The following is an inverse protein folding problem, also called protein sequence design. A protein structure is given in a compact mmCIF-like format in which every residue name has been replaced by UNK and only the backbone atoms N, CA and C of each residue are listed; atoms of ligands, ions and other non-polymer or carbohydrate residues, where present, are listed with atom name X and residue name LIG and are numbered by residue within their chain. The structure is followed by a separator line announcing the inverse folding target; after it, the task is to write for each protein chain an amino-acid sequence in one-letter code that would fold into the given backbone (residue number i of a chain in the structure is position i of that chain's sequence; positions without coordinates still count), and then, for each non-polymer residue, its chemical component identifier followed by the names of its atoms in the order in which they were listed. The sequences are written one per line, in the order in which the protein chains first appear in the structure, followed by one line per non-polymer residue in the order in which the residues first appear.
data_IF_865648749633
#
_entry.id   IF_865648749633
#
_cell.length_a   1.000
_cell.length_b   1.000
_cell.length_c   1.000
_cell.angle_alpha   90.00
_cell.angle_beta   90.00
_cell.angle_gamma   90.00
#
_symmetry.space_group_name_H-M   'P 1'
#
loop_
_entity.id
_entity.type
_entity.pdbx_description
1 polymer ?
#
# COMPACT_ATOMS: atom_id res chain seq x y z
N UNK A 1 -4.96 8.94 -11.47
CA UNK A 1 -5.08 10.78 -12.01
C UNK A 1 -4.05 11.21 -13.20
N UNK A 2 -2.78 11.22 -11.55
CA UNK A 2 -1.54 11.55 -12.32
C UNK A 2 -0.77 10.28 -13.15
N UNK A 3 -0.67 9.18 -13.09
CA UNK A 3 -0.03 7.99 -13.43
C UNK A 3 -1.34 7.70 -15.15
N UNK A 4 -2.26 8.45 -14.81
CA UNK A 4 -2.88 8.14 -16.45
C UNK A 4 -2.73 9.40 -17.25
N UNK A 5 -2.40 10.53 -17.02
CA UNK A 5 -1.87 11.59 -17.57
C UNK A 5 -0.23 11.04 -18.19
N UNK A 6 0.57 10.53 -17.46
CA UNK A 6 1.60 10.37 -17.27
C UNK A 6 1.75 8.99 -18.78
N UNK A 7 1.13 8.23 -18.61
CA UNK A 7 0.77 6.70 -19.71
C UNK A 7 -0.06 7.36 -20.82
N UNK A 8 -0.44 8.92 -20.90
CA UNK A 8 -0.85 9.74 -22.72
C UNK A 8 0.06 10.07 -23.06
N UNK A 9 0.88 11.24 -22.02
CA UNK A 9 1.82 12.32 -22.72
C UNK A 9 3.47 12.12 -22.37
N UNK A 10 3.40 11.26 -21.14
CA UNK A 10 5.12 11.10 -21.24
C UNK A 10 5.50 12.28 -20.48
N UNK A 11 4.95 12.98 -19.85
CA UNK A 11 5.56 14.25 -19.34
C UNK A 11 6.62 14.22 -18.29
N UNK A 12 6.18 13.54 -16.97
CA UNK A 12 7.06 13.17 -16.05
C UNK A 12 8.29 12.52 -16.34
N UNK A 13 8.46 11.57 -17.69
CA UNK A 13 9.43 10.70 -17.87
C UNK A 13 10.37 11.98 -18.70
N UNK A 14 9.86 13.11 -19.45
CA UNK A 14 10.07 13.54 -20.62
C UNK A 14 10.96 14.85 -18.96
N UNK A 15 9.97 14.92 -18.44
CA UNK A 15 10.88 16.34 -17.30
C UNK A 15 11.89 15.53 -16.46
N UNK A 16 11.82 14.51 -16.10
CA UNK A 16 12.88 13.72 -15.56
C UNK A 16 14.08 13.19 -16.49
N UNK A 17 13.85 12.90 -17.82
CA UNK A 17 14.94 12.40 -18.80
C UNK A 17 14.99 10.72 -18.84
N UNK A 18 14.27 10.04 -17.86
CA UNK A 18 14.06 8.46 -17.52
C UNK A 18 12.73 8.61 -16.93
N UNK A 19 12.17 6.99 -17.69
CA UNK A 19 11.04 6.58 -17.23
C UNK A 19 11.36 6.05 -15.59
N UNK A 20 12.76 5.70 -15.00
CA UNK A 20 12.82 4.55 -13.68
C UNK A 20 12.96 6.20 -13.36
N UNK A 21 13.78 6.75 -13.10
CA UNK A 21 13.94 7.88 -12.35
C UNK A 21 12.47 8.68 -11.97
N UNK A 22 11.47 9.10 -12.64
CA UNK A 22 10.09 9.83 -13.06
C UNK A 22 9.52 8.77 -12.11
N UNK A 23 9.15 7.09 -12.11
CA UNK A 23 8.86 6.15 -11.31
C UNK A 23 8.84 6.45 -9.85
N UNK A 24 10.26 6.08 -9.54
CA UNK A 24 11.24 6.53 -8.35
C UNK A 24 10.90 7.49 -7.74
N UNK A 25 10.65 8.93 -8.17
CA UNK A 25 10.08 10.14 -7.51
C UNK A 25 8.78 10.18 -7.22
N UNK A 26 7.90 9.54 -8.10
CA UNK A 26 6.56 9.21 -8.08
C UNK A 26 6.40 8.21 -6.63
N UNK A 27 6.62 7.49 -6.52
CA UNK A 27 6.85 6.79 -5.50
C UNK A 27 7.50 7.10 -4.20
N UNK A 28 8.50 7.74 -4.17
CA UNK A 28 8.54 8.99 -2.95
C UNK A 28 7.64 9.44 -2.27
N UNK A 29 7.12 10.30 -3.00
CA UNK A 29 5.99 11.25 -3.18
C UNK A 29 4.86 10.41 -2.64
N UNK A 30 4.81 9.46 -3.13
CA UNK A 30 3.35 8.64 -2.35
C UNK A 30 3.74 8.14 -0.99
N UNK A 31 5.23 7.80 -1.00
CA UNK A 31 5.47 7.36 0.36
C UNK A 31 5.28 8.61 1.61
N UNK A 32 5.44 9.79 0.71
CA UNK A 32 5.63 10.81 2.41
C UNK A 32 3.92 11.39 2.22
N UNK A 33 3.19 10.90 1.43
CA UNK A 33 2.09 11.62 1.18
C UNK A 33 1.39 10.35 2.61
N UNK A 34 1.67 9.18 1.95
CA UNK A 34 1.25 8.26 2.99
C UNK A 34 1.50 7.57 4.77
N UNK A 35 2.74 8.68 4.63
CA UNK A 35 3.12 8.86 6.11
C UNK A 35 2.12 10.22 6.51
N UNK A 36 1.82 11.05 6.14
CA UNK A 36 1.14 12.26 6.32
C UNK A 36 -0.34 12.28 6.75
N UNK A 37 -0.59 11.27 5.29
CA UNK A 37 -2.06 10.59 5.85
C UNK A 37 -2.33 9.97 6.91
N UNK A 38 -1.42 9.00 7.35
CA UNK A 38 -1.15 7.83 8.18
C UNK A 38 -1.22 8.71 9.91
N UNK A 39 -0.56 9.69 9.94
CA UNK A 39 -0.16 10.99 10.81
C UNK A 39 -1.83 11.29 10.91
N UNK A 40 -2.26 11.97 10.34
CA UNK A 40 -3.35 12.72 10.05
C UNK A 40 -4.09 11.87 10.68
N UNK A 41 -4.33 10.64 9.98
CA UNK A 41 -5.94 9.52 10.52
C UNK A 41 -5.25 9.38 12.08
N UNK A 42 -4.46 8.99 12.31
CA UNK A 42 -3.85 8.85 14.19
C UNK A 42 -4.15 10.11 15.14
N UNK A 43 -4.22 11.20 14.45
CA UNK A 43 -4.38 12.31 15.21
C UNK A 43 -6.24 12.36 15.36
N UNK A 44 -6.61 12.54 14.30
CA UNK A 44 -8.02 12.23 13.84
C UNK A 44 -8.72 11.44 14.70
N UNK A 45 -8.29 9.72 15.22
CA UNK A 45 -8.54 8.64 16.05
C UNK A 45 -8.55 9.20 17.25
N UNK A 46 -7.58 9.90 17.92
CA UNK A 46 -7.36 10.11 19.19
C UNK A 46 -7.88 10.70 20.02
N UNK A 47 -8.92 11.38 19.24
CA UNK A 47 -10.42 12.95 19.49
C UNK A 47 -11.65 12.01 19.31
N UNK A 48 -11.61 10.79 18.93
CA UNK A 48 -13.14 9.63 18.97
C UNK A 48 -12.70 8.98 20.10
N UNK A 49 -14.27 9.09 20.64
CA UNK A 49 -14.82 7.95 21.96
C UNK A 49 -14.30 6.65 21.36
N UNK A 50 -13.68 5.73 22.71
CA UNK A 50 -13.61 4.02 22.35
C UNK A 50 -14.74 3.37 22.43
N UNK A 51 -15.04 2.44 21.42
CA UNK A 51 -16.10 1.70 21.96
C UNK A 51 -15.83 0.27 23.19
N UNK A 52 -16.23 0.46 24.57
CA UNK A 52 -15.67 -0.36 25.37
C UNK A 52 -15.85 -1.56 24.91
N UNK A 53 -16.89 -2.17 24.14
CA UNK A 53 -16.75 -3.71 24.09
C UNK A 53 -14.86 -3.82 22.97
N UNK A 54 -14.60 -3.03 22.43
CA UNK A 54 -13.32 -3.41 21.70
C UNK A 54 -12.05 -3.03 22.57
N UNK A 55 -12.44 -3.25 24.38
CA UNK A 55 -11.31 -2.96 25.34
C UNK A 55 -10.95 -4.20 26.12
N UNK A 56 -11.37 -5.31 25.38
CA UNK A 56 -11.34 -6.56 25.75
C UNK A 56 -9.95 -7.61 25.36
N UNK A 57 -9.00 -7.77 26.31
CA UNK A 57 -8.54 -8.98 25.10
C UNK A 57 -8.31 -9.39 24.29
N UNK A 58 -10.05 -9.82 24.06
CA UNK A 58 -10.07 -10.99 22.84
C UNK A 58 -9.62 -9.98 21.47
N UNK A 59 -10.42 -8.88 22.14
CA UNK A 59 -10.66 -7.39 21.09
C UNK A 59 -9.25 -7.54 20.24
N UNK A 60 -7.99 -7.36 21.56
CA UNK A 60 -6.50 -6.75 21.16
C UNK A 60 -5.71 -7.95 20.85
N UNK A 61 -6.40 -9.22 21.12
CA UNK A 61 -5.24 -10.52 20.01
C UNK A 61 -5.87 -10.47 18.77
N UNK A 62 -7.35 -10.51 18.45
CA UNK A 62 -8.14 -10.44 17.15
C UNK A 62 -6.97 -9.53 16.29
N UNK A 63 -7.53 -8.07 16.90
CA UNK A 63 -6.45 -7.04 16.08
C UNK A 63 -5.50 -7.30 15.48
N UNK A 64 -4.48 -8.04 16.76
CA UNK A 64 -2.80 -8.23 16.54
C UNK A 64 -2.78 -9.28 15.07
N UNK A 65 -3.69 -9.94 15.37
CA UNK A 65 -3.52 -11.04 14.38
C UNK A 65 -3.87 -10.90 13.27
N UNK A 66 -4.93 -9.80 12.73
CA UNK A 66 -5.33 -9.33 11.97
C UNK A 66 -4.38 -8.54 11.17
N UNK A 67 -3.44 -7.81 12.32
CA UNK A 67 -2.38 -6.84 11.81
C UNK A 67 -1.15 -7.62 11.50
N UNK A 68 -0.69 -8.40 11.83
CA UNK A 68 0.41 -9.96 11.49
C UNK A 68 0.17 -10.18 10.13
N UNK A 69 -1.23 -10.93 10.30
CA UNK A 69 -1.32 -11.57 8.71
C UNK A 69 -1.41 -10.14 7.85
N UNK A 70 -2.33 -8.99 8.19
CA UNK A 70 -2.62 -8.25 6.76
C UNK A 70 -0.59 -7.49 6.32
N UNK A 71 0.01 -7.71 7.38
CA UNK A 71 1.44 -6.93 7.29
C UNK A 71 2.05 -7.96 6.61
N UNK A 72 2.05 -9.52 6.34
CA UNK A 72 2.31 -10.92 5.80
C UNK A 72 2.07 -10.73 4.75
N UNK A 73 0.90 -10.31 3.95
CA UNK A 73 0.81 -10.03 2.70
C UNK A 73 0.72 -9.00 1.63
N UNK A 74 0.82 -7.60 2.91
CA UNK A 74 1.70 -6.27 2.28
C UNK A 74 2.76 -6.65 1.68
N UNK A 75 3.67 -7.20 2.82
CA UNK A 75 5.17 -7.22 2.66
C UNK A 75 5.60 -8.53 1.60
N UNK A 76 5.02 -9.15 1.40
CA UNK A 76 5.57 -10.21 0.62
C UNK A 76 4.65 -9.85 -0.55
N UNK A 77 3.67 -9.45 -0.96
CA UNK A 77 3.03 -8.45 -2.75
C UNK A 77 3.89 -7.59 -2.89
N UNK A 78 4.32 -6.75 -2.12
CA UNK A 78 5.61 -5.96 -2.03
C UNK A 78 7.38 -6.49 -2.59
N UNK A 79 7.14 -7.50 -1.90
CA UNK A 79 8.24 -8.44 -2.13
C UNK A 79 8.48 -9.07 -3.99
N UNK A 80 7.36 -9.38 -4.01
CA UNK A 80 7.01 -10.28 -5.07
C UNK A 80 6.58 -9.19 -6.54
N UNK A 81 6.48 -8.17 -6.09
CA UNK A 81 6.36 -6.91 -7.36
C UNK A 81 7.13 -6.42 -7.64
N UNK A 82 7.89 -6.17 -6.32
CA UNK A 82 9.42 -4.62 -6.46
C UNK A 82 8.21 -3.25 -6.46
N UNK A 83 9.52 -2.87 -6.06
CA UNK A 83 9.12 -1.04 -5.82
C UNK A 83 8.23 -0.69 -7.13
N UNK A 84 8.91 -0.76 -8.66
CA UNK A 84 8.31 -0.60 -9.36
C UNK A 84 6.82 -0.68 -10.16
N UNK A 85 6.71 -2.29 -9.42
CA UNK A 85 5.47 -3.02 -9.90
C UNK A 85 4.60 -2.76 -8.66
N UNK A 86 4.71 -1.84 -7.37
CA UNK A 86 3.81 -1.89 -7.03
C UNK A 86 3.74 -0.07 -6.71
N UNK A 87 4.28 0.98 -7.31
CA UNK A 87 4.29 2.20 -7.74
C UNK A 87 4.36 2.66 -8.75
N UNK A 88 3.45 1.95 -9.21
CA UNK A 88 2.81 2.76 -11.09
C UNK A 88 3.67 2.44 -12.20
N UNK A 89 4.51 1.45 -12.15
CA UNK A 89 5.57 1.57 -13.01
C UNK A 89 5.65 1.32 -14.53
N UNK A 90 4.22 0.35 -14.67
CA UNK A 90 3.18 0.13 -15.89
C UNK A 90 3.12 1.66 -16.76
N UNK A 91 2.60 2.54 -15.73
CA UNK A 91 2.00 3.68 -16.42
C UNK A 91 3.64 4.23 -17.20
N UNK A 92 4.51 4.29 -16.55
CA UNK A 92 5.97 5.10 -16.86
C UNK A 92 6.40 3.88 -18.02
N UNK A 93 5.50 2.36 -18.01
CA UNK A 93 5.96 1.60 -19.37
C UNK A 93 7.48 0.54 -19.01
N UNK A 94 7.13 0.42 -17.90
CA UNK A 94 8.33 -0.44 -16.86
C UNK A 94 7.26 -1.69 -17.00
N UNK A 95 7.29 -2.45 -17.88
CA UNK A 95 6.42 -3.72 -17.48
C UNK A 95 7.18 -5.01 -16.40
N UNK A 96 6.25 -5.98 -15.84
CA UNK A 96 7.67 -6.75 -15.72
C UNK A 96 7.13 -8.07 -16.73
N UNK A 97 8.39 -8.85 -16.85
CA UNK A 97 8.44 -9.86 -18.48
C UNK A 97 7.23 -10.47 -17.89
N UNK A 98 6.74 -11.01 -16.71
CA UNK A 98 5.55 -12.26 -16.76
C UNK A 98 4.71 -11.77 -15.51
N UNK A 99 3.65 -12.08 -15.04
CA UNK A 99 2.11 -11.60 -14.55
C UNK A 99 3.05 -12.32 -12.72
N UNK A 100 2.98 -12.32 -11.72
CA UNK A 100 3.75 -12.37 -10.36
C UNK A 100 2.23 -13.65 -10.15
N UNK A 101 2.83 -14.99 -10.02
CA UNK A 101 1.86 -15.52 -9.73
C UNK A 101 2.13 -16.86 -8.14
N UNK A 102 3.22 -16.28 -7.93
CA UNK A 102 3.80 -16.58 -6.45
C UNK A 102 3.34 -16.12 -5.27
N UNK A 103 2.90 -16.69 -4.20
CA UNK A 103 2.78 -16.30 -2.69
C UNK A 103 2.63 -14.66 -2.26
N UNK A 104 2.00 -13.93 -2.15
CA UNK A 104 0.59 -13.71 -2.07
C UNK A 104 -0.32 -14.45 -3.31
N UNK A 105 -0.10 -13.71 -4.25
CA UNK A 105 -0.90 -13.81 -5.51
C UNK A 105 -1.05 -15.28 -6.38
N UNK A 106 -0.82 -16.43 -5.40
CA UNK A 106 -1.56 -17.69 -6.08
C UNK A 106 -2.45 -18.18 -4.80
N UNK A 107 -2.87 -17.27 -4.02
CA UNK A 107 -4.01 -17.49 -3.04
C UNK A 107 -5.17 -16.66 -3.70
N UNK A 108 -5.31 -15.49 -3.71
CA UNK A 108 -5.72 -14.46 -3.49
C UNK A 108 -5.63 -13.27 -4.75
N UNK A 109 -6.65 -12.59 -5.09
CA UNK A 109 -6.52 -11.36 -5.90
C UNK A 109 -6.13 -10.70 -5.23
N UNK A 110 -5.38 -9.46 -5.64
CA UNK A 110 -4.94 -8.49 -5.04
C UNK A 110 -4.79 -8.28 -3.47
N UNK A 111 -3.76 -9.25 -3.25
CA UNK A 111 -2.92 -9.16 -1.82
C UNK A 111 -2.76 -8.16 -1.19
N UNK A 112 -1.90 -7.14 -1.44
CA UNK A 112 -1.77 -6.07 -1.22
C UNK A 112 -2.97 -5.19 -0.22
N UNK A 113 -3.91 -5.07 -1.25
CA UNK A 113 -5.36 -4.66 -0.70
C UNK A 113 -6.00 -5.06 0.56
N UNK A 114 -6.12 -6.46 0.21
CA UNK A 114 -6.38 -7.33 1.24
C UNK A 114 -6.25 -6.93 2.92
N UNK A 115 -4.65 -6.92 2.52
CA UNK A 115 -3.55 -7.01 3.66
C UNK A 115 -3.95 -5.33 4.41
N UNK A 116 -3.78 -4.70 3.55
CA UNK A 116 -3.81 -3.11 3.96
C UNK A 116 -5.29 -3.32 4.19
N UNK A 117 -6.08 -3.85 4.27
CA UNK A 117 -7.79 -3.50 4.76
C UNK A 117 -7.60 -3.94 6.17
N UNK A 118 -6.83 -5.70 6.00
CA UNK A 118 -6.91 -6.43 7.21
C UNK A 118 -5.90 -5.34 8.06
N UNK A 119 -4.48 -4.29 8.05
CA UNK A 119 -4.12 -4.19 9.08
C UNK A 119 -4.88 -2.61 9.31
N UNK A 120 -5.59 -1.66 8.86
CA UNK A 120 -6.15 -1.01 9.00
C UNK A 120 -7.34 -1.40 10.45
N UNK A 121 -8.06 -2.47 9.69
CA UNK A 121 -9.37 -2.99 10.67
C UNK A 121 -8.63 -3.47 12.15
N UNK A 122 -7.16 -4.00 11.99
CA UNK A 122 -6.67 -4.56 13.16
C UNK A 122 -6.46 -3.28 14.19
N UNK A 123 -5.90 -2.05 13.27
CA UNK A 123 -5.28 -0.76 14.05
C UNK A 123 -6.64 -0.38 14.92
N UNK A 124 -8.01 -0.17 14.28
CA UNK A 124 -9.23 -0.28 14.37
C UNK A 124 -9.78 -0.61 15.88
N UNK A 125 -9.35 -2.27 15.61
CA UNK A 125 -10.27 -3.02 16.91
C UNK A 125 -9.42 -3.32 18.10
N UNK A 126 -8.23 -2.90 17.95
CA UNK A 126 -7.07 -2.50 18.98
C UNK A 126 -6.88 -1.53 19.67
#
# INVERSE_FOLDING_TARGET
MVARWEHKTRGLTNFFGSAHTACYSLGFLIILLNVYRSHSFTEAMRKQPKLELLESAEAFYSGLALLGIGSLFVFSSYYALGFTGTFLGDHFGILKKQKVTGFPFNIMDNPMYWGSTANYLGITVM
#
